data_IF_088170761516
#
_entry.id   IF_088170761516
#
_cell.length_a   1.000
_cell.length_b   1.000
_cell.length_c   1.000
_cell.angle_alpha   90.00
_cell.angle_beta   90.00
_cell.angle_gamma   90.00
#
_symmetry.space_group_name_H-M   'P 1'
#
loop_
_entity.id
_entity.type
_entity.pdbx_description
1 polymer ?
#
# COMPACT_ATOMS: atom_id res chain seq x y z
N UNK A 1 23.38 5.36 -12.24
CA UNK A 1 23.12 5.76 -10.11
C UNK A 1 22.15 6.15 -10.77
N UNK A 2 20.47 5.61 -10.13
CA UNK A 2 19.43 5.16 -10.17
C UNK A 2 18.76 5.95 -8.67
N UNK A 3 19.37 6.54 -7.85
CA UNK A 3 18.91 7.45 -6.77
C UNK A 3 17.90 8.62 -6.70
N UNK A 4 16.66 8.25 -6.97
CA UNK A 4 15.88 9.29 -6.82
C UNK A 4 14.28 9.33 -7.04
N UNK A 5 13.91 7.87 -7.47
CA UNK A 5 12.68 7.94 -7.99
C UNK A 5 11.56 7.59 -6.81
N UNK A 6 11.64 7.07 -5.86
CA UNK A 6 10.98 6.46 -4.26
C UNK A 6 11.20 7.71 -3.40
N UNK A 7 12.02 9.07 -3.12
CA UNK A 7 11.76 9.24 -1.92
C UNK A 7 10.82 10.64 -2.11
N UNK A 8 9.81 10.87 -2.66
CA UNK A 8 9.00 11.92 -2.76
C UNK A 8 7.99 11.48 -2.14
N UNK A 9 7.18 10.34 -2.12
CA UNK A 9 6.14 9.47 -0.79
C UNK A 9 6.70 9.11 0.21
N UNK A 10 7.38 9.43 0.84
CA UNK A 10 8.07 8.44 2.08
C UNK A 10 7.60 10.03 3.11
N UNK A 11 6.84 9.04 4.11
CA UNK A 11 6.10 10.16 5.20
C UNK A 11 5.12 10.34 4.80
N UNK A 12 4.39 10.01 3.53
CA UNK A 12 3.29 10.69 3.05
C UNK A 12 2.11 9.49 3.93
N UNK A 13 1.10 9.98 3.61
CA UNK A 13 -0.25 9.77 4.02
C UNK A 13 -0.78 8.83 3.15
N UNK A 14 -1.46 7.47 2.88
CA UNK A 14 -1.94 6.88 2.30
C UNK A 14 -2.90 6.11 2.38
N UNK A 15 -4.48 6.56 1.56
CA UNK A 15 -5.66 5.81 1.87
C UNK A 15 -5.72 4.52 0.76
N UNK A 16 -5.36 2.98 1.36
CA UNK A 16 -5.35 1.82 1.05
C UNK A 16 -6.63 0.94 0.80
N UNK A 17 -7.29 0.97 -0.60
CA UNK A 17 -8.40 -0.20 -0.36
C UNK A 17 -8.02 -1.58 -0.79
N UNK A 18 -8.50 -2.22 0.13
CA UNK A 18 -8.60 -3.76 -0.30
C UNK A 18 -9.90 -4.63 -0.52
N UNK A 19 -9.51 -5.22 -1.68
CA UNK A 19 -10.22 -6.20 -2.08
C UNK A 19 -10.61 -7.57 -1.63
N UNK A 20 -12.01 -7.58 -1.47
CA UNK A 20 -11.81 -9.69 -0.72
C UNK A 20 -11.04 -10.20 -0.80
N UNK A 21 -10.91 -11.27 0.20
CA UNK A 21 -11.70 -11.18 1.77
C UNK A 21 -10.81 -10.42 2.51
N UNK A 22 -10.33 -9.42 2.36
CA UNK A 22 -9.91 -8.98 3.64
C UNK A 22 -11.18 -7.46 3.83
N UNK A 23 -12.26 -8.02 4.46
CA UNK A 23 -13.45 -7.32 4.66
C UNK A 23 -13.46 -6.61 5.88
N UNK A 24 -12.37 -6.20 6.51
CA UNK A 24 -12.24 -5.35 7.86
C UNK A 24 -12.92 -4.55 7.84
N UNK A 25 -13.64 -4.05 8.97
CA UNK A 25 -14.33 -2.49 9.23
C UNK A 25 -13.17 -1.96 9.79
N UNK A 26 -12.85 -0.55 9.14
CA UNK A 26 -12.10 0.26 9.97
C UNK A 26 -12.47 1.36 10.44
N UNK A 27 -12.28 2.35 11.24
CA UNK A 27 -13.38 3.53 11.63
C UNK A 27 -13.52 4.75 10.16
N UNK A 28 -12.36 3.79 9.10
CA UNK A 28 -12.68 4.41 7.88
C UNK A 28 -13.87 3.85 6.70
N UNK A 29 -14.01 3.39 7.23
CA UNK A 29 -15.03 1.93 6.41
C UNK A 29 -15.37 0.65 6.31
N UNK A 30 -15.74 0.03 5.70
CA UNK A 30 -14.86 -1.71 5.16
C UNK A 30 -13.84 -1.32 4.12
N UNK A 31 -12.94 -2.51 4.20
CA UNK A 31 -12.03 -2.67 3.18
C UNK A 31 -10.65 -1.61 3.27
N UNK A 32 -10.98 0.01 4.17
CA UNK A 32 -10.21 1.20 4.40
C UNK A 32 -9.21 0.64 5.03
N UNK A 33 -7.84 1.37 4.58
CA UNK A 33 -6.53 1.43 5.66
C UNK A 33 -6.08 3.49 5.18
N UNK A 34 -5.83 3.23 6.21
CA UNK A 34 -5.25 4.25 6.05
C UNK A 34 -3.46 3.76 6.42
N UNK A 35 -2.54 4.46 6.26
CA UNK A 35 -1.38 4.09 6.53
C UNK A 35 -0.44 4.98 6.23
N UNK A 36 0.87 5.42 6.84
CA UNK A 36 2.11 6.21 6.66
C UNK A 36 3.23 5.39 6.05
N UNK A 37 3.41 6.15 4.68
CA UNK A 37 4.53 5.02 3.17
C UNK A 37 5.78 5.77 3.95
N UNK A 38 6.66 4.37 4.95
CA UNK A 38 7.25 4.40 5.77
C UNK A 38 8.93 4.04 4.95
N UNK A 39 8.64 3.43 3.22
CA UNK A 39 9.97 3.01 2.81
C UNK A 39 9.35 3.30 1.48
N UNK A 40 10.03 3.50 0.27
CA UNK A 40 10.14 3.23 -0.82
C UNK A 40 11.01 2.88 -1.63
N UNK A 41 11.16 1.70 -2.09
CA UNK A 41 12.31 0.54 -2.57
C UNK A 41 11.86 0.50 -4.29
N UNK A 42 13.17 0.64 -5.18
CA UNK A 42 13.10 0.40 -6.36
C UNK A 42 14.07 -0.59 -7.02
N UNK A 43 13.31 -1.48 -7.64
CA UNK A 43 14.04 -2.38 -7.98
C UNK A 43 14.44 -2.38 -9.66
N UNK A 44 14.34 -1.26 -9.80
CA UNK A 44 14.62 -0.94 -11.82
C UNK A 44 13.53 -1.45 -12.61
N UNK A 45 14.02 -1.98 -13.18
CA UNK A 45 12.92 -3.14 -14.69
C UNK A 45 11.96 -3.75 -13.59
N UNK A 46 12.12 -4.30 -12.44
CA UNK A 46 11.57 -5.43 -11.89
C UNK A 46 10.68 -4.70 -10.94
N UNK A 47 10.55 -3.05 -11.05
CA UNK A 47 9.11 -1.94 -10.13
C UNK A 47 9.43 -1.50 -9.18
N UNK A 48 8.56 -1.03 -8.03
CA UNK A 48 8.57 -0.78 -7.13
C UNK A 48 7.69 -1.31 -5.78
N UNK A 49 8.35 -1.34 -4.51
CA UNK A 49 7.70 -1.65 -3.84
C UNK A 49 7.81 -0.48 -2.53
N UNK A 50 6.52 -0.65 -2.15
CA UNK A 50 6.29 0.97 -0.93
C UNK A 50 5.90 -0.34 0.42
N UNK A 51 6.43 0.60 1.57
CA UNK A 51 6.25 -0.20 2.49
C UNK A 51 5.15 0.21 3.69
N UNK A 52 3.90 0.52 4.05
CA UNK A 52 3.62 1.17 4.80
C UNK A 52 3.23 0.90 6.17
N UNK A 53 3.47 1.50 7.34
CA UNK A 53 2.59 1.33 8.36
C UNK A 53 1.21 2.12 8.72
N UNK A 54 0.50 0.98 9.37
CA UNK A 54 -0.45 0.90 9.32
C UNK A 54 -1.03 1.29 10.43
N UNK A 55 -1.70 2.88 10.60
CA UNK A 55 -2.08 3.82 11.55
C UNK A 55 -3.41 3.73 11.84
N UNK A 56 -4.15 3.00 10.48
CA UNK A 56 -6.01 2.70 10.99
C UNK A 56 -6.09 1.32 12.57
N UNK A 57 -6.86 2.31 13.23
CA UNK A 57 -7.55 1.00 14.04
C UNK A 57 -8.67 0.26 13.47
N UNK A 58 -8.36 -0.96 13.56
CA UNK A 58 -9.57 -2.17 12.79
C UNK A 58 -10.63 -2.64 14.40
N UNK A 59 -11.71 -2.02 13.86
CA UNK A 59 -12.82 -1.79 14.70
C UNK A 59 -13.49 -3.22 14.48
N UNK A 60 -13.47 -4.10 13.46
CA UNK A 60 -13.86 -5.47 13.81
C UNK A 60 -12.92 -6.64 13.36
N UNK A 61 -11.87 -7.43 13.60
CA UNK A 61 -11.15 -8.10 13.05
C UNK A 61 -11.80 -9.39 12.04
N UNK A 62 -11.58 -8.91 10.96
CA UNK A 62 -11.69 -10.03 10.03
C UNK A 62 -10.46 -10.84 9.81
N UNK A 63 -9.72 -10.26 9.43
CA UNK A 63 -8.39 -10.64 9.61
C UNK A 63 -6.73 -10.65 10.48
N UNK A 64 -7.24 -10.37 12.05
CA UNK A 64 -6.29 -9.82 12.53
C UNK A 64 -5.44 -8.52 12.65
N UNK A 65 -4.39 -8.04 13.71
CA UNK A 65 -3.89 -6.85 13.69
C UNK A 65 -2.86 -6.98 12.75
N UNK A 66 -3.54 -5.70 11.41
CA UNK A 66 -2.31 -5.52 10.10
C UNK A 66 -1.30 -4.05 10.46
N UNK A 67 -0.42 -4.47 11.35
CA UNK A 67 0.63 -3.39 11.54
C UNK A 67 1.26 -2.76 10.57
N UNK A 68 1.64 -4.00 9.40
CA UNK A 68 2.24 -3.15 8.35
C UNK A 68 1.59 -3.67 6.96
N UNK A 69 1.86 -3.11 5.44
CA UNK A 69 1.24 -3.42 4.21
C UNK A 69 2.69 -3.19 3.03
N UNK A 70 3.55 -4.30 2.39
CA UNK A 70 3.90 -4.08 1.46
C UNK A 70 2.79 -3.90 -0.06
N UNK A 71 3.00 -2.79 -0.45
CA UNK A 71 2.37 -2.73 -1.92
C UNK A 71 3.24 -2.29 -3.29
N UNK A 72 2.98 -3.37 -3.92
CA UNK A 72 3.41 -3.64 -5.24
C UNK A 72 2.62 -3.16 -6.49
N UNK A 73 2.89 -2.37 -7.52
CA UNK A 73 2.33 -2.04 -8.84
C UNK A 73 1.28 -3.46 -9.56
N UNK A 74 0.31 -3.37 -9.96
CA UNK A 74 -0.22 -4.37 -10.27
C UNK A 74 0.29 -4.36 -12.08
N UNK A 75 0.12 -3.07 -12.43
CA UNK A 75 0.77 -3.49 -13.89
C UNK A 75 2.09 -2.77 -13.55
N UNK A 76 3.15 -3.23 -14.13
CA UNK A 76 4.81 -3.30 -14.17
C UNK A 76 5.24 -2.18 -14.81
N UNK A 77 6.56 -1.58 -14.29
CA UNK A 77 6.79 -0.54 -14.80
C UNK A 77 7.64 0.12 -13.90
N UNK A 78 9.10 0.61 -14.02
CA UNK A 78 10.12 1.31 -12.97
C UNK A 78 9.36 2.88 -12.79
N UNK A 79 9.20 2.99 -11.63
CA UNK A 79 8.81 4.07 -11.46
C UNK A 79 7.13 4.68 -11.25
N UNK A 80 6.40 3.43 -11.84
CA UNK A 80 5.15 4.19 -11.74
C UNK A 80 4.28 4.28 -10.74
N UNK A 81 4.58 3.64 -10.11
CA UNK A 81 3.83 3.56 -8.70
C UNK A 81 3.89 4.92 -7.76
N UNK A 82 5.10 5.36 -7.89
CA UNK A 82 5.42 6.32 -6.85
C UNK A 82 4.86 7.55 -7.97
N UNK A 83 5.28 7.63 -9.13
CA UNK A 83 4.76 8.78 -10.01
C UNK A 83 3.52 9.15 -10.14
N UNK A 84 2.47 7.68 -9.94
CA UNK A 84 0.77 8.11 -10.27
C UNK A 84 0.90 8.81 -8.82
N UNK A 85 1.32 8.27 -7.78
CA UNK A 85 0.62 8.80 -6.40
C UNK A 85 1.25 10.04 -6.14
N UNK A 86 2.36 10.73 -6.69
CA UNK A 86 2.86 11.93 -7.02
C UNK A 86 1.80 12.93 -7.39
N UNK A 87 1.37 12.33 -8.48
CA UNK A 87 0.41 12.94 -9.61
C UNK A 87 -1.17 12.83 -8.99
N UNK A 88 -0.90 12.24 -7.72
CA UNK A 88 -2.92 12.67 -7.14
C UNK A 88 -3.34 11.08 -7.84
N UNK A 89 -3.06 10.27 -8.61
CA UNK A 89 -3.74 9.04 -9.11
C UNK A 89 -3.43 7.80 -8.36
N UNK A 90 -4.94 7.45 -8.28
CA UNK A 90 -5.01 6.00 -7.50
C UNK A 90 -4.41 4.99 -8.64
N UNK A 91 -3.61 4.08 -7.67
CA UNK A 91 -2.93 3.09 -8.20
C UNK A 91 -3.30 1.55 -7.75
N UNK A 92 -3.41 0.52 -8.91
CA UNK A 92 -3.83 -0.59 -8.66
C UNK A 92 -2.30 -1.63 -8.17
N UNK A 93 -2.72 -1.95 -6.87
CA UNK A 93 -1.92 -2.91 -6.23
C UNK A 93 -1.73 -4.41 -5.44
N UNK A 94 -1.09 -4.94 -5.87
CA UNK A 94 -0.55 -6.48 -4.30
C UNK A 94 0.00 -5.63 -3.48
N UNK A 95 -0.52 -6.41 -2.20
CA UNK A 95 -0.60 -6.25 -0.89
C UNK A 95 -0.64 -7.10 -0.52
N UNK A 96 0.95 -7.39 0.19
CA UNK A 96 1.51 -8.06 1.43
C UNK A 96 1.34 -7.93 2.72
N UNK A 97 0.50 -8.52 3.52
CA UNK A 97 0.74 -8.34 4.90
C UNK A 97 1.78 -8.72 5.84
N UNK A 98 2.47 -7.95 6.65
CA UNK A 98 2.70 -8.01 7.70
C UNK A 98 2.83 -7.74 9.21
N UNK A 99 2.45 -9.15 10.01
CA UNK A 99 3.12 -10.25 10.00
C UNK A 99 2.26 -11.14 8.85
N UNK A 100 2.51 -12.00 8.24
CA UNK A 100 1.76 -12.83 6.71
C UNK A 100 0.81 -13.46 7.60
N UNK A 101 -0.51 -13.51 7.98
CA UNK A 101 -1.47 -14.43 8.14
C UNK A 101 -1.46 -15.15 6.69
N UNK A 102 -1.58 -16.56 6.63
CA UNK A 102 -2.18 -17.80 5.51
C UNK A 102 -2.79 -16.72 4.79
N UNK A 103 -2.41 -16.94 3.26
CA UNK A 103 -3.40 -16.29 1.83
C UNK A 103 -1.84 -15.56 1.17
N UNK A 104 -3.00 -15.75 -0.34
CA UNK A 104 -2.00 -15.17 -1.64
C UNK A 104 -1.68 -13.39 -1.22
N UNK A 105 -1.02 -12.77 -2.29
CA UNK A 105 -1.25 -11.85 -2.18
C UNK A 105 -2.90 -10.97 -2.72
N UNK A 106 -3.08 -10.11 -1.82
CA UNK A 106 -4.24 -9.25 -2.00
C UNK A 106 -4.45 -8.52 -3.12
N UNK A 107 -5.14 -7.99 -3.59
CA UNK A 107 -5.84 -7.05 -4.95
C UNK A 107 -6.65 -5.65 -4.08
N UNK A 108 -5.66 -4.41 -4.57
CA UNK A 108 -6.20 -3.39 -3.81
C UNK A 108 -5.90 -1.93 -4.61
N UNK A 109 -6.46 -1.04 -4.36
CA UNK A 109 -5.73 0.57 -4.86
C UNK A 109 -5.85 1.19 -3.49
N UNK A 110 -4.56 2.08 -4.28
CA UNK A 110 -3.79 2.86 -3.56
C UNK A 110 -4.00 4.09 -4.15
N UNK A 111 -3.83 5.52 -2.94
CA UNK A 111 -3.76 6.70 -3.32
C UNK A 111 -2.75 7.42 -2.06
N UNK A 112 -1.78 8.31 -2.21
CA UNK A 112 -1.99 9.44 -1.51
C UNK A 112 -3.45 10.33 -0.91
N UNK A 113 -3.09 10.37 0.73
CA UNK A 113 -4.03 11.49 1.36
C UNK A 113 -3.86 12.88 1.49
N UNK A 114 -4.56 13.63 0.77
CA UNK A 114 -3.99 15.21 0.48
C UNK A 114 -4.16 15.78 2.25
#
# INVERSE_FOLDING_TARGET
MNAGVGRGVVGASALVLVAEPWDFQSLHGRGRLIGRIAEARSFGPAGEELRLDIQTQVLQPGAGEVSALRAVALNGGAGDLTARLLRGESAGVRLYATPRRGGGPLLGAMRLQA
#
